data_IF_134483740207
#
_entry.id   IF_134483740207
#
_cell.length_a   1.000
_cell.length_b   1.000
_cell.length_c   1.000
_cell.angle_alpha   90.00
_cell.angle_beta   90.00
_cell.angle_gamma   90.00
#
_symmetry.space_group_name_H-M   'P 1'
#
loop_
_entity.id
_entity.type
_entity.pdbx_description
1 polymer ?
#
# COMPACT_ATOMS: atom_id res chain seq x y z
N UNK A 1 -9.02 8.79 14.23
CA UNK A 1 -8.89 8.11 13.43
C UNK A 1 -9.15 8.28 12.04
N UNK A 2 -8.68 7.88 10.69
CA UNK A 2 -9.70 8.67 9.10
C UNK A 2 -10.34 7.83 9.55
N UNK A 3 -11.99 7.61 9.24
CA UNK A 3 -12.83 6.73 9.18
C UNK A 3 -12.56 6.08 7.28
N UNK A 4 -11.90 5.02 7.24
CA UNK A 4 -12.37 4.09 5.68
C UNK A 4 -13.29 3.27 5.74
N UNK A 5 -14.29 3.25 6.19
CA UNK A 5 -15.67 2.59 6.40
C UNK A 5 -16.53 3.87 7.34
N UNK A 6 -17.72 3.91 6.37
CA UNK A 6 -18.23 4.78 6.95
C UNK A 6 -20.15 4.46 6.90
N UNK A 7 -20.98 4.85 7.66
CA UNK A 7 -21.85 4.40 7.87
C UNK A 7 -23.02 4.95 6.57
N UNK A 8 -23.72 4.43 6.12
CA UNK A 8 -24.58 4.67 4.97
C UNK A 8 -26.28 4.18 4.74
N UNK A 9 -26.75 5.23 4.24
CA UNK A 9 -27.92 4.35 3.85
C UNK A 9 -28.55 4.59 1.97
N UNK A 10 -28.79 3.51 1.72
CA UNK A 10 -28.80 3.41 0.60
C UNK A 10 -29.97 2.65 -0.14
N UNK A 11 -31.32 2.91 -0.89
CA UNK A 11 -32.07 1.84 -1.33
C UNK A 11 -31.75 1.34 -2.48
N UNK A 12 -30.91 0.41 -2.43
CA UNK A 12 -30.54 -0.31 -3.70
C UNK A 12 -30.35 -1.89 -3.49
N UNK A 13 -30.52 -3.17 -4.05
CA UNK A 13 -30.54 -4.55 -3.97
C UNK A 13 -28.97 -4.96 -3.58
N UNK A 14 -27.86 -4.41 -4.83
CA UNK A 14 -26.94 -4.59 -4.70
C UNK A 14 -25.80 -3.37 -4.31
N UNK A 15 -24.40 -3.97 -4.44
CA UNK A 15 -23.46 -2.88 -3.68
C UNK A 15 -22.96 -2.72 -5.10
N UNK A 16 -22.72 -1.25 -5.14
CA UNK A 16 -22.53 -0.16 -6.40
C UNK A 16 -21.51 0.37 -5.60
N UNK A 17 -20.91 1.08 -6.85
CA UNK A 17 -19.63 2.64 -6.88
C UNK A 17 -19.98 3.73 -7.41
N UNK A 18 -19.76 5.00 -6.40
CA UNK A 18 -20.38 6.05 -6.62
C UNK A 18 -19.22 7.26 -5.81
N UNK A 19 -19.18 8.39 -6.66
CA UNK A 19 -18.29 9.25 -6.31
C UNK A 19 -19.06 10.63 -5.51
N UNK A 20 -19.05 10.71 -4.61
CA UNK A 20 -19.65 11.77 -3.66
C UNK A 20 -18.94 13.39 -4.54
N UNK A 21 -19.70 14.02 -4.47
CA UNK A 21 -19.77 15.77 -4.70
C UNK A 21 -20.47 16.64 -4.59
N UNK A 22 -19.63 17.71 -3.21
CA UNK A 22 -20.64 18.66 -2.18
C UNK A 22 -21.01 20.12 -3.56
N UNK A 23 -19.97 20.26 -4.77
CA UNK A 23 -20.17 21.57 -5.19
C UNK A 23 -20.60 22.68 -4.18
N UNK A 24 -19.16 22.66 -3.08
CA UNK A 24 -19.63 24.25 -2.31
C UNK A 24 -18.57 25.12 -2.75
N UNK A 25 -18.76 25.51 -3.80
CA UNK A 25 -17.99 26.40 -4.45
C UNK A 25 -18.56 27.15 -5.57
N UNK A 26 -19.32 26.57 -6.48
CA UNK A 26 -19.65 26.79 -8.19
C UNK A 26 -21.44 27.07 -7.85
N UNK A 27 -21.85 27.59 -7.33
CA UNK A 27 -23.40 28.42 -7.38
C UNK A 27 -23.42 28.87 -9.09
N UNK A 28 -23.39 28.42 -10.16
CA UNK A 28 -24.25 29.10 -11.43
C UNK A 28 -23.47 28.54 -12.38
N UNK A 29 -22.62 28.24 -12.54
CA UNK A 29 -21.76 27.73 -13.90
C UNK A 29 -21.32 26.36 -14.61
N UNK A 30 -21.63 25.45 -13.51
CA UNK A 30 -21.16 23.94 -14.04
C UNK A 30 -22.47 22.54 -13.98
N UNK A 31 -23.43 23.27 -14.10
CA UNK A 31 -25.03 22.74 -14.20
C UNK A 31 -25.16 21.90 -15.30
N UNK A 32 -24.09 22.32 -16.17
CA UNK A 32 -23.98 21.85 -17.84
C UNK A 32 -23.42 20.70 -18.49
N UNK A 33 -22.30 20.47 -17.82
CA UNK A 33 -21.57 19.42 -17.92
C UNK A 33 -22.17 18.08 -17.87
N UNK A 34 -22.40 17.16 -18.12
CA UNK A 34 -23.00 15.67 -17.83
C UNK A 34 -22.11 15.08 -16.37
N UNK A 35 -23.32 15.28 -15.33
CA UNK A 35 -22.50 14.88 -14.46
C UNK A 35 -22.13 13.02 -14.15
N UNK A 36 -21.28 12.46 -14.63
CA UNK A 36 -20.45 11.14 -14.94
C UNK A 36 -21.86 9.81 -13.93
N UNK A 37 -22.14 9.21 -14.86
CA UNK A 37 -23.05 8.24 -14.18
C UNK A 37 -23.30 7.87 -12.59
N UNK A 38 -21.71 7.91 -12.47
CA UNK A 38 -21.12 7.52 -11.38
C UNK A 38 -20.98 8.63 -9.85
N UNK A 39 -21.48 9.62 -9.82
CA UNK A 39 -21.59 10.82 -9.49
C UNK A 39 -22.79 10.93 -8.53
N UNK A 40 -22.56 10.97 -7.41
CA UNK A 40 -23.86 11.59 -6.33
C UNK A 40 -23.54 13.15 -5.84
N UNK A 41 -24.66 13.64 -6.34
CA UNK A 41 -24.44 15.44 -5.89
C UNK A 41 -24.99 15.90 -4.34
N UNK A 42 -24.20 16.47 -3.30
CA UNK A 42 -24.85 16.45 -2.68
C UNK A 42 -26.25 17.69 -2.60
N UNK A 43 -27.10 17.23 -1.87
CA UNK A 43 -28.43 18.04 -1.99
C UNK A 43 -28.98 19.06 -0.66
N UNK A 44 -28.74 18.14 0.23
CA UNK A 44 -29.01 18.84 1.24
C UNK A 44 -28.07 18.28 3.10
N UNK A 45 -28.02 18.88 3.58
CA UNK A 45 -27.25 18.67 5.01
C UNK A 45 -28.13 18.90 5.77
N UNK A 46 -28.24 17.52 6.71
CA UNK A 46 -29.69 17.40 7.54
C UNK A 46 -28.87 17.27 9.06
N UNK A 47 -29.27 17.12 10.13
CA UNK A 47 -29.16 16.49 11.43
C UNK A 47 -28.96 15.39 11.32
N UNK A 48 -29.30 14.19 10.71
CA UNK A 48 -29.27 13.32 10.40
C UNK A 48 -28.35 12.98 9.35
N UNK A 49 -27.46 13.82 8.53
CA UNK A 49 -26.27 13.31 7.67
C UNK A 49 -26.57 13.72 6.16
N UNK A 50 -25.50 13.84 5.69
CA UNK A 50 -25.55 14.43 4.02
C UNK A 50 -26.51 13.69 3.15
N UNK A 51 -27.13 14.05 2.33
CA UNK A 51 -28.15 13.16 1.78
C UNK A 51 -27.39 13.76 -0.31
N UNK A 52 -27.52 12.73 -0.69
CA UNK A 52 -26.41 12.81 -2.35
C UNK A 52 -27.83 12.08 -2.83
N UNK A 53 -27.25 12.59 -4.00
CA UNK A 53 -28.57 12.19 -5.69
C UNK A 53 -27.75 11.72 -6.48
N UNK A 54 -27.92 11.04 -6.94
CA UNK A 54 -27.06 10.22 -8.67
C UNK A 54 -28.17 9.34 -9.19
N UNK A 55 -27.44 8.81 -10.28
CA UNK A 55 -27.95 7.89 -10.94
C UNK A 55 -28.86 6.29 -10.46
N UNK A 56 -27.95 6.39 -9.92
CA UNK A 56 -28.17 5.01 -9.06
C UNK A 56 -29.55 5.36 -7.84
N UNK A 57 -30.17 6.53 -7.89
CA UNK A 57 -30.83 7.12 -6.23
C UNK A 57 -29.91 7.48 -5.38
N UNK A 58 -30.67 8.04 -4.09
CA UNK A 58 -30.62 8.89 -3.23
C UNK A 58 -29.90 7.91 -2.10
N UNK A 59 -28.59 9.15 -1.51
CA UNK A 59 -27.42 8.14 -0.55
C UNK A 59 -27.43 8.75 0.21
N UNK A 60 -27.46 8.61 1.70
CA UNK A 60 -27.43 9.20 3.08
C UNK A 60 -26.41 8.97 3.18
N UNK A 61 -25.10 9.65 3.73
CA UNK A 61 -24.06 9.71 4.53
C UNK A 61 -23.92 9.92 6.38
N UNK A 62 -23.48 9.35 6.67
CA UNK A 62 -23.90 9.54 8.01
C UNK A 62 -22.67 9.69 8.99
N UNK A 63 -22.67 10.82 9.86
CA UNK A 63 -21.11 10.75 10.77
C UNK A 63 -20.29 11.45 9.91
N UNK A 64 -20.12 12.24 9.24
CA UNK A 64 -19.01 12.19 8.36
C UNK A 64 -19.27 13.93 7.61
N UNK A 65 -18.65 14.96 8.21
CA UNK A 65 -18.77 16.61 7.10
C UNK A 65 -18.57 15.94 5.84
N UNK A 66 -19.24 16.31 4.93
CA UNK A 66 -19.46 16.42 3.26
C UNK A 66 -18.46 17.36 2.71
N UNK A 67 -17.69 18.29 3.18
CA UNK A 67 -16.39 18.69 2.90
C UNK A 67 -15.06 17.73 2.97
N UNK A 68 -15.44 16.45 3.93
CA UNK A 68 -13.94 15.81 4.09
C UNK A 68 -14.20 14.74 2.93
N UNK A 69 -15.90 14.26 2.13
CA UNK A 69 -15.94 13.43 1.25
C UNK A 69 -15.75 13.92 -0.18
N UNK A 70 -15.78 15.11 -0.28
CA UNK A 70 -15.71 15.24 -1.79
C UNK A 70 -14.79 15.15 -2.57
N UNK A 71 -15.26 14.43 -3.80
CA UNK A 71 -14.56 13.61 -4.58
C UNK A 71 -13.92 12.21 -4.18
N UNK A 72 -14.80 11.54 -2.86
CA UNK A 72 -14.20 10.21 -2.65
C UNK A 72 -15.38 9.75 -3.37
N UNK A 73 -14.53 8.41 -3.70
CA UNK A 73 -15.52 7.31 -3.91
C UNK A 73 -15.47 5.96 -2.98
N UNK A 74 -16.33 5.91 -3.22
CA UNK A 74 -16.96 4.95 -2.72
C UNK A 74 -17.56 3.53 -2.83
N UNK A 75 -17.24 2.16 -1.84
CA UNK A 75 -17.86 1.10 -2.69
C UNK A 75 -19.14 0.84 -1.59
N UNK A 76 -20.67 1.16 -1.92
CA UNK A 76 -21.41 1.04 -1.09
C UNK A 76 -21.47 -0.31 -1.22
N UNK A 77 -22.58 -0.92 0.38
CA UNK A 77 -23.14 -2.14 0.54
C UNK A 77 -24.20 -2.02 1.59
N UNK A 78 -25.49 -1.64 0.89
CA UNK A 78 -26.69 -1.21 1.10
C UNK A 78 -27.52 -1.93 2.44
N UNK A 79 -26.98 -3.45 1.93
CA UNK A 79 -27.38 -4.72 3.46
C UNK A 79 -26.64 -4.58 4.54
N UNK A 80 -25.84 -3.52 4.36
CA UNK A 80 -24.56 -4.09 5.43
C UNK A 80 -24.73 -2.44 5.76
N UNK A 81 -25.56 -1.48 5.57
CA UNK A 81 -25.87 0.10 5.79
C UNK A 81 -24.48 0.54 6.35
N UNK A 82 -23.37 0.43 5.34
CA UNK A 82 -21.75 1.17 4.88
C UNK A 82 -21.25 0.98 3.42
N UNK A 83 -20.40 1.87 3.75
CA UNK A 83 -19.31 2.20 2.21
C UNK A 83 -18.13 2.00 2.84
N UNK A 84 -17.40 1.26 1.87
CA UNK A 84 -15.92 1.49 1.83
C UNK A 84 -15.13 2.93 1.16
N UNK A 85 -14.60 3.38 1.80
CA UNK A 85 -13.82 4.46 0.87
C UNK A 85 -12.45 4.02 0.01
N UNK A 86 -12.74 3.74 -1.03
CA UNK A 86 -11.73 3.06 -2.27
C UNK A 86 -11.44 3.94 -2.57
N UNK A 87 -11.23 5.13 -2.90
CA UNK A 87 -10.51 6.14 -3.19
C UNK A 87 -10.86 7.51 -2.10
N UNK A 88 -10.22 8.34 -1.72
CA UNK A 88 -10.21 9.71 -0.97
C UNK A 88 -9.41 10.39 -2.09
N UNK A 89 -10.00 10.99 -2.31
CA UNK A 89 -9.59 12.34 -3.62
C UNK A 89 -8.67 12.87 -2.55
N UNK A 90 -8.51 13.69 -1.52
CA UNK A 90 -7.63 14.54 -0.53
C UNK A 90 -6.10 13.04 -0.10
N UNK A 91 -6.36 12.22 -1.03
CA UNK A 91 -5.25 11.00 -0.24
C UNK A 91 -4.64 10.89 -1.44
N UNK A 92 -2.81 11.00 -1.11
CA UNK A 92 -2.11 10.30 -2.05
C UNK A 92 -2.67 8.76 -1.57
N UNK A 93 -2.80 8.11 -0.40
CA UNK A 93 -2.92 6.76 -0.20
C UNK A 93 -3.95 6.22 -0.74
N UNK A 94 -3.94 5.65 -1.56
CA UNK A 94 -5.39 4.55 -1.72
C UNK A 94 -4.61 3.24 -2.23
N UNK A 95 -5.07 2.33 -1.65
CA UNK A 95 -4.83 0.76 -1.80
C UNK A 95 -6.27 -0.20 -1.98
N UNK A 96 -6.45 -0.83 -2.86
CA UNK A 96 -7.12 -1.91 -3.03
C UNK A 96 -7.06 -3.02 -2.91
N UNK A 97 -7.44 -3.71 -1.60
CA UNK A 97 -7.39 -4.68 -0.95
C UNK A 97 -8.24 -5.95 -1.95
N UNK A 98 -7.69 -6.43 -3.18
CA UNK A 98 -7.80 -7.30 -3.84
C UNK A 98 -7.87 -8.60 -3.38
N UNK A 99 -7.99 -9.45 -2.74
CA UNK A 99 -7.66 -10.43 -2.10
C UNK A 99 -7.04 -10.63 -0.88
N UNK A 100 -7.65 -11.96 0.08
CA UNK A 100 -7.26 -11.96 1.16
C UNK A 100 -6.55 -13.42 1.28
N UNK A 101 -6.56 -14.39 0.15
CA UNK A 101 -5.74 -15.35 -0.28
C UNK A 101 -4.46 -14.91 -0.81
N UNK A 102 -3.58 -16.23 0.22
CA UNK A 102 -2.16 -15.85 -0.24
C UNK A 102 -1.99 -17.35 -0.10
N UNK A 103 -0.55 -17.97 -0.68
CA UNK A 103 -0.10 -19.27 -0.69
C UNK A 103 1.11 -19.35 0.47
N UNK A 104 1.89 -18.09 0.94
CA UNK A 104 2.74 -17.98 1.47
C UNK A 104 1.98 -17.78 3.58
N UNK A 105 2.83 -17.72 4.17
CA UNK A 105 2.08 -17.95 6.06
C UNK A 105 3.54 -17.11 6.35
N UNK A 106 3.56 -15.66 5.83
CA UNK A 106 5.16 -15.04 6.24
C UNK A 106 4.99 -14.81 7.77
N UNK A 107 5.81 -14.66 8.71
CA UNK A 107 6.19 -14.91 10.44
C UNK A 107 5.54 -13.55 10.60
N UNK A 108 5.63 -12.38 10.08
CA UNK A 108 5.15 -11.35 10.29
C UNK A 108 4.60 -10.62 9.45
N UNK A 109 3.43 -11.68 8.94
CA UNK A 109 2.04 -11.23 8.10
C UNK A 109 1.16 -10.26 9.07
N UNK A 110 0.97 -8.68 7.92
CA UNK A 110 0.06 -8.19 9.00
C UNK A 110 -1.26 -8.15 8.82
N UNK A 111 -1.70 -9.10 7.80
CA UNK A 111 -2.83 -9.84 6.99
C UNK A 111 -2.88 -11.11 6.98
N UNK A 112 -2.98 -11.75 8.32
CA UNK A 112 -3.01 -13.47 7.75
C UNK A 112 -4.10 -14.02 6.46
N UNK A 113 -3.61 -15.14 6.10
CA UNK A 113 -4.42 -15.53 5.02
C UNK A 113 -5.39 -15.98 5.29
N UNK A 114 -6.57 -15.72 4.59
CA UNK A 114 -7.97 -16.20 4.03
C UNK A 114 -8.29 -17.56 2.91
N UNK A 115 -8.83 -17.96 3.28
CA UNK A 115 -9.91 -19.25 2.52
C UNK A 115 -10.69 -18.30 1.47
N UNK A 116 -11.26 -17.04 1.62
CA UNK A 116 -12.33 -17.13 0.88
C UNK A 116 -11.31 -15.82 -0.07
N UNK A 117 -12.13 -15.70 -1.50
CA UNK A 117 -12.00 -14.71 -2.23
C UNK A 117 -13.54 -13.98 -2.74
N UNK A 118 -13.17 -12.73 -2.91
CA UNK A 118 -14.96 -12.45 -3.53
C UNK A 118 -13.59 -11.42 -4.68
N UNK A 119 -14.75 -11.55 -5.70
CA UNK A 119 -13.93 -10.50 -6.72
C UNK A 119 -14.46 -9.30 -6.57
N UNK A 120 -14.07 -8.38 -6.88
CA UNK A 120 -14.11 -7.17 -6.67
C UNK A 120 -13.48 -5.77 -7.67
N UNK A 121 -12.94 -6.96 -8.66
CA UNK A 121 -12.41 -5.97 -9.59
C UNK A 121 -13.24 -5.15 -10.82
N UNK A 122 -14.40 -5.76 -10.62
CA UNK A 122 -15.16 -4.73 -11.58
C UNK A 122 -15.48 -3.50 -10.71
N UNK A 123 -15.63 -3.55 -9.31
CA UNK A 123 -15.78 -2.15 -8.36
C UNK A 123 -14.61 -1.54 -8.73
N UNK A 124 -13.58 -1.75 -8.38
CA UNK A 124 -12.08 -1.51 -8.29
C UNK A 124 -11.96 -0.63 -9.79
N UNK A 125 -12.17 -1.64 -10.75
CA UNK A 125 -12.27 -0.91 -12.41
C UNK A 125 -13.04 1.03 -12.29
N UNK A 126 -14.00 0.23 -11.67
CA UNK A 126 -14.76 1.45 -11.48
C UNK A 126 -14.37 2.87 -10.96
N UNK A 127 -13.75 2.06 -9.38
CA UNK A 127 -13.35 3.15 -8.85
C UNK A 127 -12.14 3.60 -9.38
N UNK A 128 -11.02 3.19 -9.91
CA UNK A 128 -9.91 3.40 -10.45
C UNK A 128 -10.16 4.97 -11.70
N UNK A 129 -11.30 4.41 -12.08
CA UNK A 129 -11.88 5.82 -13.08
C UNK A 129 -12.46 6.45 -13.32
N UNK A 130 -12.54 6.54 -11.82
CA UNK A 130 -13.40 7.83 -11.32
C UNK A 130 -12.24 8.49 -10.17
N UNK A 131 -10.83 8.31 -10.16
CA UNK A 131 -9.75 8.71 -9.37
C UNK A 131 -9.43 10.15 -9.49
N UNK A 132 -8.77 10.84 -8.96
CA UNK A 132 -7.93 12.05 -9.16
C UNK A 132 -7.22 12.02 -10.43
N UNK A 133 -6.81 13.00 -11.00
CA UNK A 133 -6.18 13.16 -11.93
C UNK A 133 -4.72 12.76 -11.32
N UNK A 134 -3.99 12.04 -12.15
CA UNK A 134 -2.03 11.84 -12.06
C UNK A 134 -2.33 11.03 -10.73
N UNK A 135 -3.28 10.13 -10.20
CA UNK A 135 -3.14 9.39 -9.26
C UNK A 135 -1.95 8.53 -8.97
N UNK A 136 -1.35 7.85 -8.53
CA UNK A 136 -1.19 6.47 -7.68
C UNK A 136 -2.02 5.55 -7.36
N UNK A 137 -2.56 4.03 -7.45
CA UNK A 137 -3.24 3.23 -6.89
C UNK A 137 -2.66 2.37 -6.21
N UNK A 138 -2.28 1.89 -5.04
CA UNK A 138 -1.70 0.57 -4.47
C UNK A 138 -2.52 -0.46 -5.06
N UNK A 139 -2.38 -1.74 -5.62
CA UNK A 139 -2.75 -2.70 -5.14
C UNK A 139 -2.34 -4.09 -4.56
N UNK A 140 -3.08 -4.26 -3.33
CA UNK A 140 -2.52 -5.28 -2.38
C UNK A 140 -3.60 -6.19 -1.95
N UNK A 141 -2.81 -7.37 -1.16
CA UNK A 141 -3.76 -8.71 -0.68
C UNK A 141 -2.87 -8.92 0.35
N UNK A 142 -3.46 -10.63 0.37
CA UNK A 142 -2.47 -11.97 0.11
C UNK A 142 -1.84 -12.24 -0.94
N UNK A 143 -1.89 -12.35 -1.87
CA UNK A 143 -1.06 -12.76 -3.03
C UNK A 143 -2.04 -12.34 -4.49
N UNK A 144 -2.31 -10.87 -4.82
CA UNK A 144 -2.40 -10.61 -6.18
C UNK A 144 -2.56 -11.42 -7.19
N UNK A 145 -1.53 -12.18 -7.30
CA UNK A 145 -0.90 -12.90 -8.77
C UNK A 145 -2.01 -14.24 -8.66
N UNK A 146 -2.30 -14.33 -7.32
CA UNK A 146 -3.04 -16.04 -7.64
C UNK A 146 -4.42 -15.84 -8.03
N UNK A 147 -4.80 -14.43 -8.94
CA UNK A 147 -5.93 -14.14 -9.72
C UNK A 147 -5.33 -13.28 -11.08
N UNK A 148 -4.14 -13.37 -11.62
CA UNK A 148 -3.38 -13.02 -12.57
C UNK A 148 -4.55 -12.30 -13.92
N UNK A 149 -4.74 -13.25 -13.95
CA UNK A 149 -6.03 -13.25 -15.36
C UNK A 149 -6.80 -11.68 -14.96
N UNK A 150 -7.73 -11.46 -13.86
CA UNK A 150 -8.16 -10.54 -13.43
C UNK A 150 -7.67 -9.16 -13.32
N UNK A 151 -6.38 -9.44 -12.72
CA UNK A 151 -5.42 -8.36 -12.34
C UNK A 151 -4.76 -7.84 -13.41
N UNK A 152 -4.58 -8.06 -14.50
CA UNK A 152 -3.39 -7.82 -15.49
C UNK A 152 -4.72 -7.49 -16.50
N UNK A 153 -5.96 -7.88 -16.74
CA UNK A 153 -6.93 -7.68 -17.67
C UNK A 153 -7.34 -6.21 -16.67
N UNK A 154 -7.64 -5.89 -15.38
CA UNK A 154 -8.26 -4.52 -14.54
C UNK A 154 -6.70 -3.61 -15.17
N UNK A 155 -5.65 -3.95 -15.05
CA UNK A 155 -4.69 -2.76 -14.92
C UNK A 155 -4.40 -2.71 -16.32
N UNK A 156 -5.01 -3.44 -17.66
CA UNK A 156 -4.84 -2.95 -19.09
C UNK A 156 -5.83 -2.21 -19.54
N UNK A 157 -7.38 -2.37 -19.15
CA UNK A 157 -8.70 -1.68 -19.41
C UNK A 157 -8.40 -0.22 -18.76
N UNK A 158 -7.90 -0.07 -17.19
CA UNK A 158 -7.57 1.33 -16.42
C UNK A 158 -6.24 1.90 -17.39
N UNK A 159 -5.29 1.57 -17.50
CA UNK A 159 -4.57 2.19 -18.54
C UNK A 159 -4.52 2.57 -19.26
N UNK A 160 -5.50 2.02 -20.24
CA UNK A 160 -5.88 2.25 -21.72
C UNK A 160 -7.02 3.51 -21.32
N UNK A 161 -7.41 3.69 -20.69
CA UNK A 161 -8.64 4.43 -20.60
C UNK A 161 -8.40 5.51 -20.04
N UNK A 162 -7.07 5.52 -19.19
CA UNK A 162 -6.74 7.11 -18.03
C UNK A 162 -5.24 6.80 -18.55
N UNK A 163 -4.50 7.28 -18.92
CA UNK A 163 -3.08 7.59 -19.42
C UNK A 163 -2.52 8.12 -17.89
N UNK A 164 -2.90 8.86 -17.55
CA UNK A 164 -2.28 9.63 -16.27
C UNK A 164 -2.28 9.22 -15.11
N UNK A 165 -2.94 7.74 -15.04
CA UNK A 165 -3.31 6.93 -13.24
C UNK A 165 -2.12 5.67 -13.77
N UNK A 166 -1.30 5.80 -12.60
CA UNK A 166 -0.09 4.63 -12.26
C UNK A 166 -0.94 3.96 -10.79
N UNK A 167 -0.27 2.86 -11.01
CA UNK A 167 -0.24 1.58 -10.19
C UNK A 167 0.92 1.21 -9.38
N UNK A 168 1.22 0.78 -7.91
CA UNK A 168 1.84 0.07 -7.23
C UNK A 168 1.41 -1.32 -6.93
N UNK A 169 1.78 -2.26 -7.03
CA UNK A 169 1.48 -3.66 -7.05
C UNK A 169 2.19 -4.66 -6.38
N UNK A 170 1.84 -4.97 -5.08
CA UNK A 170 2.44 -5.61 -4.05
C UNK A 170 1.93 -7.61 -4.65
N UNK A 171 3.09 -8.17 -4.40
CA UNK A 171 2.97 -9.13 -4.67
C UNK A 171 4.21 -10.06 -4.32
N UNK A 172 3.60 -11.12 -4.11
CA UNK A 172 4.86 -11.78 -2.88
C UNK A 172 6.22 -12.62 -4.55
N UNK A 173 5.62 -12.13 -5.54
CA UNK A 173 6.58 -12.72 -6.90
C UNK A 173 6.46 -13.85 -6.99
N UNK A 174 5.74 -14.67 -6.53
CA UNK A 174 5.58 -16.71 -6.60
C UNK A 174 5.01 -16.74 -8.17
N UNK A 175 4.21 -16.22 -8.74
CA UNK A 175 3.31 -16.33 -9.40
C UNK A 175 3.49 -15.46 -11.18
N UNK A 176 4.90 -15.84 -11.79
CA UNK A 176 4.85 -15.15 -13.07
C UNK A 176 5.38 -16.31 -13.51
N UNK A 177 4.71 -16.52 -15.35
CA UNK A 177 5.03 -17.49 -15.88
C UNK A 177 5.32 -17.07 -17.44
N UNK A 178 5.92 -17.30 -18.63
CA UNK A 178 6.00 -17.63 -19.81
C UNK A 178 4.91 -17.22 -19.90
N UNK A 179 3.62 -17.85 -19.82
CA UNK A 179 2.50 -16.95 -20.48
C UNK A 179 2.02 -15.80 -20.15
N UNK A 180 2.60 -15.46 -19.12
CA UNK A 180 1.81 -13.71 -18.66
C UNK A 180 2.67 -13.16 -19.51
N UNK A 181 3.46 -13.11 -20.31
CA UNK A 181 4.51 -12.16 -20.75
C UNK A 181 3.92 -11.38 -21.71
N UNK A 182 2.94 -12.00 -22.41
CA UNK A 182 2.20 -11.23 -24.04
C UNK A 182 1.18 -9.67 -22.76
N UNK A 183 0.54 -10.24 -21.82
CA UNK A 183 -0.05 -9.38 -20.76
C UNK A 183 0.90 -8.61 -20.08
N UNK A 184 1.62 -8.87 -19.72
CA UNK A 184 3.00 -8.24 -19.07
C UNK A 184 3.10 -7.07 -19.46
N UNK A 185 3.78 -7.37 -21.41
CA UNK A 185 4.39 -6.43 -22.17
C UNK A 185 3.35 -5.09 -22.25
N UNK A 186 1.85 -5.45 -22.48
CA UNK A 186 1.22 -4.43 -22.82
C UNK A 186 1.28 -3.45 -22.04
N UNK A 187 1.26 -3.93 -20.49
CA UNK A 187 1.16 -2.96 -19.26
C UNK A 187 2.46 -1.71 -19.77
N UNK A 188 1.89 -0.42 -19.63
CA UNK A 188 2.83 0.52 -19.77
C UNK A 188 4.09 0.02 -18.43
N UNK A 189 4.99 -0.04 -18.60
CA UNK A 189 6.32 -0.21 -17.89
C UNK A 189 6.56 1.30 -16.78
N UNK A 190 6.47 2.38 -17.58
CA UNK A 190 5.99 3.55 -16.35
C UNK A 190 5.54 3.64 -15.64
N UNK A 191 4.54 3.23 -15.42
CA UNK A 191 3.02 3.48 -14.88
C UNK A 191 3.14 2.29 -14.04
N UNK A 192 3.56 1.32 -14.23
CA UNK A 192 2.84 0.30 -12.91
C UNK A 192 4.79 -0.49 -12.44
N UNK A 193 4.57 -0.26 -10.74
CA UNK A 193 5.66 -0.55 -10.32
C UNK A 193 5.22 -2.07 -9.41
N UNK A 194 6.42 -3.47 -9.01
CA UNK A 194 5.86 -4.54 -8.86
C UNK A 194 6.66 -4.07 -7.54
N UNK A 195 5.88 -3.91 -5.98
CA UNK A 195 6.33 -4.41 -4.88
C UNK A 195 6.63 -6.00 -4.51
N UNK A 196 8.19 -6.17 -4.61
CA UNK A 196 8.11 -7.76 -4.06
C UNK A 196 9.17 -7.92 -3.39
N UNK A 197 8.61 -8.62 -1.95
CA UNK A 197 9.57 -9.01 -1.19
C UNK A 197 10.71 -9.97 -1.08
N UNK A 198 11.85 -9.54 -0.47
CA UNK A 198 12.53 -10.05 -0.62
C UNK A 198 13.42 -10.45 0.35
N UNK A 199 13.60 -10.95 1.41
CA UNK A 199 14.25 -11.42 2.59
C UNK A 199 15.36 -11.75 2.92
N UNK A 200 15.92 -12.34 2.50
CA UNK A 200 17.46 -12.75 2.91
C UNK A 200 17.66 -13.88 1.60
N UNK A 201 19.25 -13.55 1.18
CA UNK A 201 19.99 -14.16 -0.34
C UNK A 201 20.46 -15.95 0.31
N UNK A 202 20.24 -16.25 1.88
CA UNK A 202 20.07 -18.08 1.91
C UNK A 202 18.23 -18.06 1.97
N UNK A 203 18.35 -19.56 1.29
CA UNK A 203 17.06 -19.87 0.77
C UNK A 203 16.41 -20.68 2.27
N UNK A 204 17.52 -20.93 3.34
CA UNK A 204 16.78 -21.10 4.84
C UNK A 204 15.70 -20.61 5.16
N UNK A 205 16.84 -18.87 5.31
CA UNK A 205 16.21 -17.84 6.56
C UNK A 205 15.29 -17.62 5.60
N UNK A 206 15.45 -17.16 4.11
CA UNK A 206 13.94 -16.74 3.08
C UNK A 206 12.68 -17.49 3.29
N UNK A 207 12.75 -18.98 2.98
CA UNK A 207 11.83 -19.99 3.01
C UNK A 207 11.08 -20.26 4.55
N UNK A 208 12.22 -19.68 5.59
CA UNK A 208 11.24 -20.11 7.20
C UNK A 208 10.65 -18.71 7.01
N UNK A 209 11.26 -17.83 6.47
CA UNK A 209 10.69 -16.56 6.46
C UNK A 209 8.93 -16.11 6.37
N UNK A 210 9.08 -16.86 4.88
CA UNK A 210 7.73 -16.63 4.16
C UNK A 210 6.87 -17.82 4.24
N UNK A 211 7.23 -19.07 5.18
CA UNK A 211 6.59 -20.27 5.48
C UNK A 211 6.39 -21.45 3.95
N UNK A 212 7.15 -21.46 3.19
CA UNK A 212 7.13 -22.00 1.95
C UNK A 212 8.72 -22.22 1.40
N UNK A 213 8.62 -24.01 1.09
CA UNK A 213 9.92 -23.98 0.99
C UNK A 213 10.20 -23.64 -0.75
N UNK A 214 11.40 -24.02 -1.49
CA UNK A 214 11.83 -23.46 -2.68
C UNK A 214 10.90 -21.94 -3.26
N UNK A 215 10.30 -21.07 -1.91
CA UNK A 215 9.77 -19.83 -2.38
C UNK A 215 11.44 -19.14 -2.87
N UNK A 216 12.18 -18.94 -2.13
CA UNK A 216 13.46 -17.72 -3.19
C UNK A 216 13.65 -18.54 -4.09
N UNK A 217 14.26 -19.36 -4.64
CA UNK A 217 14.32 -20.21 -5.59
C UNK A 217 13.05 -19.67 -6.96
N UNK A 218 12.11 -19.81 -6.49
CA UNK A 218 11.21 -19.48 -7.66
C UNK A 218 11.07 -17.89 -7.60
N UNK A 219 11.06 -16.94 -6.67
CA UNK A 219 11.32 -15.58 -6.87
C UNK A 219 12.37 -15.79 -7.19
N UNK A 220 13.51 -15.80 -7.25
CA UNK A 220 14.57 -15.38 -8.43
C UNK A 220 14.50 -15.92 -10.03
N UNK A 221 14.03 -16.94 -10.37
CA UNK A 221 13.30 -17.17 -11.43
C UNK A 221 12.52 -15.79 -11.82
N UNK A 222 11.62 -15.69 -11.11
CA UNK A 222 10.70 -14.94 -11.70
C UNK A 222 11.23 -13.42 -11.68
N UNK A 223 12.52 -13.43 -10.73
CA UNK A 223 12.68 -11.69 -10.99
C UNK A 223 13.59 -11.75 -12.43
N UNK A 224 13.84 -12.60 -12.73
CA UNK A 224 15.07 -13.05 -13.69
C UNK A 224 13.66 -12.71 -15.12
N UNK A 225 12.94 -13.15 -15.33
CA UNK A 225 11.84 -13.10 -16.12
C UNK A 225 11.30 -11.54 -16.11
N UNK A 226 10.90 -11.06 -14.85
CA UNK A 226 10.52 -9.53 -14.69
C UNK A 226 11.68 -8.64 -15.19
N UNK A 227 12.99 -9.01 -15.29
CA UNK A 227 14.13 -8.27 -15.82
C UNK A 227 13.90 -8.36 -17.34
N UNK A 228 13.58 -9.60 -18.45
CA UNK A 228 13.73 -9.54 -19.19
C UNK A 228 12.80 -9.29 -20.22
N UNK A 229 11.34 -8.80 -19.27
CA UNK A 229 10.20 -8.25 -19.33
C UNK A 229 10.39 -6.48 -18.82
N UNK A 230 11.15 -6.22 -18.30
CA UNK A 230 11.91 -4.71 -17.97
C UNK A 230 11.02 -3.98 -17.71
N UNK A 231 10.54 -4.90 -16.63
CA UNK A 231 9.04 -4.66 -15.47
C UNK A 231 9.79 -3.91 -14.37
N UNK A 232 9.26 -2.98 -14.04
CA UNK A 232 9.98 -1.84 -12.77
C UNK A 232 9.32 -2.40 -11.50
N UNK A 233 10.55 -3.17 -10.60
CA UNK A 233 10.36 -3.09 -9.65
C UNK A 233 11.04 -3.15 -8.58
N UNK A 234 10.47 -2.40 -7.60
CA UNK A 234 10.75 -2.48 -6.23
C UNK A 234 10.85 -3.46 -4.90
N UNK A 235 11.79 -3.70 -4.60
CA UNK A 235 12.35 -4.72 -3.68
C UNK A 235 11.99 -4.55 -2.02
N UNK A 236 11.15 -5.22 -1.66
CA UNK A 236 10.66 -5.03 -0.20
C UNK A 236 11.33 -5.86 1.04
N UNK A 237 12.41 -5.08 2.11
CA UNK A 237 12.33 -6.55 3.07
C UNK A 237 12.40 -5.77 4.49
N UNK A 238 11.87 -6.51 4.85
CA UNK A 238 11.02 -6.45 6.24
C UNK A 238 12.17 -6.37 7.13
N UNK A 239 12.92 -5.84 8.04
CA UNK A 239 13.88 -6.00 8.50
C UNK A 239 13.64 -6.90 9.61
N UNK A 240 14.31 -8.06 10.31
CA UNK A 240 13.66 -8.61 11.76
C UNK A 240 15.02 -8.93 11.98
N UNK A 241 14.61 -10.25 12.91
CA UNK A 241 16.28 -10.62 13.98
C UNK A 241 16.81 -11.87 13.13
N UNK A 242 15.59 -12.38 12.40
CA UNK A 242 16.00 -13.60 11.77
C UNK A 242 17.19 -13.68 10.18
N UNK A 243 16.73 -12.02 9.92
CA UNK A 243 17.26 -11.59 8.45
C UNK A 243 18.30 -10.61 8.82
N UNK A 244 18.47 -9.60 9.74
CA UNK A 244 19.46 -8.60 9.95
C UNK A 244 20.72 -8.60 9.68
N UNK A 245 21.21 -10.17 10.23
CA UNK A 245 22.99 -10.06 10.10
C UNK A 245 23.15 -10.56 9.20
N UNK A 246 22.20 -11.02 7.85
CA UNK A 246 22.36 -11.56 6.10
C UNK A 246 22.12 -10.37 5.87
N UNK A 247 21.70 -9.14 6.34
CA UNK A 247 21.56 -7.56 5.67
C UNK A 247 22.29 -7.50 4.68
N UNK A 248 23.78 -7.57 5.03
CA UNK A 248 24.81 -7.09 3.83
C UNK A 248 24.86 -7.72 3.13
N UNK A 249 24.43 -9.21 3.33
CA UNK A 249 24.96 -10.31 2.33
C UNK A 249 24.06 -10.24 1.05
N UNK A 250 22.86 -9.85 1.49
CA UNK A 250 21.18 -9.45 0.71
C UNK A 250 21.96 -8.24 -0.33
N UNK A 251 22.31 -7.22 0.48
CA UNK A 251 22.68 -5.81 -0.08
C UNK A 251 23.75 -5.93 -1.42
N UNK A 252 24.89 -6.89 -0.95
CA UNK A 252 25.78 -7.08 -1.98
C UNK A 252 25.30 -8.14 -3.36
N UNK A 253 24.16 -8.72 -3.10
CA UNK A 253 23.53 -9.98 -3.81
C UNK A 253 22.60 -9.03 -4.81
N UNK A 254 22.14 -7.99 -4.21
CA UNK A 254 20.94 -7.45 -4.59
C UNK A 254 22.02 -6.20 -5.97
N UNK A 255 22.88 -5.90 -5.00
CA UNK A 255 23.70 -5.03 -6.01
C UNK A 255 24.65 -5.69 -7.13
N UNK A 256 24.79 -6.78 -6.64
CA UNK A 256 25.40 -8.11 -8.06
C UNK A 256 25.09 -8.13 -9.33
N UNK A 257 23.61 -8.52 -8.82
CA UNK A 257 22.55 -9.72 -9.67
C UNK A 257 21.10 -8.68 -9.75
N UNK A 258 20.88 -8.12 -8.99
CA UNK A 258 19.51 -8.03 -9.68
C UNK A 258 19.63 -5.97 -9.87
N UNK A 259 20.73 -5.40 -10.52
CA UNK A 259 20.80 -4.34 -10.79
C UNK A 259 19.51 -3.48 -11.24
N UNK A 260 19.07 -3.77 -12.15
CA UNK A 260 17.64 -3.57 -12.93
C UNK A 260 16.66 -3.24 -11.89
N UNK A 261 16.54 -3.41 -10.59
CA UNK A 261 15.22 -2.98 -10.19
C UNK A 261 15.20 -1.52 -9.75
N UNK A 262 14.00 -0.90 -10.12
CA UNK A 262 14.39 0.50 -9.49
C UNK A 262 14.66 1.04 -8.07
N UNK A 263 14.52 0.47 -6.94
CA UNK A 263 14.66 0.44 -5.81
C UNK A 263 14.48 -0.43 -4.88
N UNK A 264 15.52 -0.28 -3.46
CA UNK A 264 15.09 -1.19 -2.63
C UNK A 264 14.71 -0.41 -1.43
N UNK A 265 13.35 -1.10 -0.65
CA UNK A 265 12.98 -0.43 0.59
C UNK A 265 13.30 -1.66 1.77
N UNK A 266 14.35 -0.89 2.79
CA UNK A 266 14.22 -1.66 3.75
C UNK A 266 13.32 -1.31 4.73
N UNK A 267 12.33 -2.20 5.73
CA UNK A 267 11.02 -1.76 5.69
C UNK A 267 10.88 -1.85 7.61
N UNK A 268 11.10 -1.25 8.34
CA UNK A 268 10.45 -1.47 9.66
C UNK A 268 8.79 -2.34 10.01
N UNK A 269 9.00 -2.92 11.08
CA UNK A 269 7.90 -4.37 11.01
C UNK A 269 7.16 -3.57 11.77
N UNK A 270 5.77 -3.73 11.41
CA UNK A 270 4.07 -3.80 11.69
C UNK A 270 3.80 -4.06 13.10
N UNK A 271 3.27 -3.80 13.97
CA UNK A 271 2.97 -4.84 15.27
C UNK A 271 1.29 -5.46 15.01
N UNK A 272 0.64 -6.43 13.71
CA UNK A 272 -0.29 -6.53 13.52
C UNK A 272 -0.39 -8.05 12.88
N UNK A 273 -1.33 -8.55 13.00
CA UNK A 273 -1.75 -9.60 12.30
C UNK A 273 -0.58 -10.83 13.24
N UNK A 274 0.10 -11.74 12.33
CA UNK A 274 1.23 -12.50 12.87
C UNK A 274 2.54 -11.46 13.34
N UNK A 275 2.97 -10.50 12.75
CA UNK A 275 3.51 -10.15 13.33
C UNK A 275 3.68 -9.10 15.00
N UNK A 276 2.38 -9.54 15.30
CA UNK A 276 2.15 -9.07 16.56
C UNK A 276 1.94 -10.22 17.31
N UNK A 277 2.01 -11.63 17.36
CA UNK A 277 2.25 -12.63 17.38
C UNK A 277 3.52 -13.03 17.96
N UNK A 278 4.34 -12.92 17.07
CA UNK A 278 5.86 -13.28 16.71
C UNK A 278 6.62 -11.99 16.77
N UNK A 279 6.36 -11.23 17.73
CA UNK A 279 6.86 -9.71 18.01
C UNK A 279 8.15 -9.70 18.73
N UNK A 280 7.94 -10.53 19.91
CA UNK A 280 9.57 -10.48 20.74
C UNK A 280 10.74 -11.39 19.65
N UNK A 281 10.30 -11.90 19.01
CA UNK A 281 11.20 -13.02 18.69
C UNK A 281 11.80 -12.64 16.88
N UNK A 282 10.86 -11.99 16.23
CA UNK A 282 11.00 -11.18 14.83
C UNK A 282 11.56 -9.93 14.85
N UNK A 283 10.75 -8.88 16.18
CA UNK A 283 11.31 -7.51 16.07
C UNK A 283 13.04 -7.02 16.17
N UNK A 284 13.08 -6.78 14.85
CA UNK A 284 14.79 -6.02 15.23
C UNK A 284 14.92 -4.54 15.51
N UNK A 285 15.22 -4.04 16.65
CA UNK A 285 15.74 -2.92 16.63
C UNK A 285 16.58 -1.92 16.07
N UNK A 286 16.28 -1.32 14.87
CA UNK A 286 16.97 -0.28 14.72
C UNK A 286 18.00 0.42 15.05
N UNK A 287 17.18 1.30 16.26
CA UNK A 287 17.51 2.43 17.30
C UNK A 287 18.58 1.67 17.79
N UNK A 288 19.55 0.92 18.15
CA UNK A 288 20.51 -0.05 18.33
C UNK A 288 21.49 -0.54 17.87
N UNK A 289 21.21 -1.07 16.81
CA UNK A 289 21.52 -2.24 15.94
C UNK A 289 21.34 -1.40 14.19
N UNK A 290 21.58 -0.14 13.93
CA UNK A 290 21.50 0.60 12.94
C UNK A 290 22.84 0.08 11.94
N UNK A 291 23.84 0.12 11.94
CA UNK A 291 25.06 -0.11 11.75
C UNK A 291 24.86 -1.57 10.04
N UNK A 292 24.01 -2.35 10.40
CA UNK A 292 23.92 -3.30 9.51
C UNK A 292 22.79 -3.00 8.51
N UNK A 293 21.77 -1.93 8.51
CA UNK A 293 21.00 -1.16 7.88
C UNK A 293 22.21 -0.25 6.97
N UNK A 294 22.59 0.82 7.99
CA UNK A 294 23.48 1.71 6.96
C UNK A 294 24.35 1.06 5.93
N UNK A 295 25.52 0.28 6.64
CA UNK A 295 26.50 -0.56 5.55
C UNK A 295 25.99 -0.86 4.67
N UNK A 296 24.58 -1.77 4.67
CA UNK A 296 23.54 -2.22 3.65
C UNK A 296 22.88 -1.17 2.72
N UNK A 297 22.88 -0.07 2.64
CA UNK A 297 22.47 0.93 2.09
C UNK A 297 23.89 1.75 1.18
N UNK A 298 24.47 1.75 2.26
CA UNK A 298 25.94 2.66 1.27
C UNK A 298 26.37 1.82 0.20
N UNK A 299 26.15 0.34 0.54
CA UNK A 299 26.95 -0.44 -0.86
C UNK A 299 25.90 -0.76 -1.65
N UNK A 300 24.75 -0.71 -1.29
CA UNK A 300 23.76 -0.32 -2.70
C UNK A 300 23.44 0.56 -3.54
N UNK A 301 23.88 1.88 -2.65
CA UNK A 301 23.58 3.55 -3.50
C UNK A 301 24.86 3.98 -3.64
N UNK A 302 26.09 3.60 -3.65
CA UNK A 302 27.16 3.32 -4.14
C UNK A 302 27.68 2.90 -5.46
N UNK A 303 26.64 1.43 -5.98
CA UNK A 303 26.53 0.65 -6.89
C UNK A 303 25.33 1.85 -7.88
N UNK A 304 24.44 2.79 -7.56
CA UNK A 304 23.57 3.36 -8.04
C UNK A 304 22.45 2.72 -8.15
N UNK A 305 22.20 2.02 -7.16
CA UNK A 305 20.88 1.75 -6.80
C UNK A 305 20.51 2.33 -5.91
N UNK A 306 19.28 3.15 -6.41
CA UNK A 306 18.26 3.80 -5.26
C UNK A 306 17.77 2.94 -3.72
N UNK A 307 17.87 3.60 -2.55
CA UNK A 307 17.75 2.38 -1.13
C UNK A 307 17.34 3.40 -0.24
N UNK A 308 16.18 2.85 0.75
CA UNK A 308 15.11 4.18 1.31
C UNK A 308 15.30 2.73 2.57
N UNK A 309 14.38 3.90 3.54
CA UNK A 309 14.20 3.49 4.90
C UNK A 309 12.67 3.92 5.10
N UNK A 310 11.56 2.26 4.81
CA UNK A 310 9.96 2.61 5.09
C UNK A 310 9.65 2.38 6.32
N UNK A 311 8.77 3.04 7.33
CA UNK A 311 8.66 2.68 8.47
C UNK A 311 9.12 3.49 9.47
N UNK A 312 10.55 3.47 9.36
CA UNK A 312 11.40 4.47 10.33
C UNK A 312 10.74 5.46 10.71
N UNK A 313 11.00 5.82 11.94
CA UNK A 313 10.91 6.98 12.80
C UNK A 313 12.48 7.65 12.68
N UNK A 314 12.20 8.73 12.28
CA UNK A 314 13.52 9.46 12.17
C UNK A 314 14.30 9.85 13.26
N UNK A 315 13.88 9.53 14.75
CA UNK A 315 14.82 9.69 15.97
C UNK A 315 15.20 8.50 16.36
N UNK A 316 15.12 7.48 15.41
CA UNK A 316 15.43 5.82 15.16
C UNK A 316 16.78 5.19 14.42
N UNK A 317 17.03 6.51 13.67
CA UNK A 317 17.94 6.97 12.36
C UNK A 317 18.80 7.90 12.57
N UNK A 318 19.91 7.57 12.70
CA UNK A 318 21.25 8.04 12.62
C UNK A 318 21.12 9.21 11.19
N UNK A 319 21.59 10.91 11.85
CA UNK A 319 21.59 12.35 11.26
C UNK A 319 21.54 11.35 9.95
N UNK A 320 22.48 11.30 9.39
CA UNK A 320 23.20 11.20 8.02
C UNK A 320 22.30 10.20 7.22
N UNK A 321 21.47 9.34 7.63
CA UNK A 321 20.56 8.52 6.59
C UNK A 321 19.27 9.21 6.85
N UNK A 322 18.90 10.19 7.91
CA UNK A 322 17.34 10.88 8.14
C UNK A 322 16.26 10.72 6.29
N UNK A 323 17.43 11.28 5.50
CA UNK A 323 16.89 12.09 4.15
C UNK A 323 16.74 10.40 3.55
N UNK A 324 16.90 9.45 4.07
CA UNK A 324 16.77 8.10 3.02
C UNK A 324 15.47 7.61 3.70
N UNK A 325 14.78 8.17 5.06
CA UNK A 325 13.23 7.79 5.38
C UNK A 325 12.48 8.52 5.50
N UNK A 326 11.62 8.47 3.92
CA UNK A 326 10.33 9.95 4.12
C UNK A 326 9.43 8.91 4.79
N UNK A 327 8.39 9.78 4.87
CA UNK A 327 6.78 9.62 5.41
C UNK A 327 6.37 8.27 4.78
N UNK A 328 6.57 7.40 5.13
CA UNK A 328 5.86 6.33 3.87
C UNK A 328 4.28 5.63 5.09
N UNK A 329 4.35 5.20 6.37
CA UNK A 329 3.04 5.27 6.50
C UNK A 329 1.79 5.60 6.33
N UNK A 330 1.01 4.88 5.79
CA UNK A 330 -0.07 5.93 5.47
C UNK A 330 -0.82 6.43 6.44
N UNK A 331 -1.45 8.07 6.49
CA UNK A 331 -1.92 9.02 7.29
C UNK A 331 -2.86 7.89 8.07
N UNK A 332 -3.49 7.30 7.84
CA UNK A 332 -4.75 6.57 8.33
C UNK A 332 -4.32 5.13 9.51
N UNK A 333 -2.96 5.11 9.35
CA UNK A 333 -2.55 4.40 10.54
C UNK A 333 -0.94 4.98 11.09
N UNK A 334 -0.78 6.06 10.61
CA UNK A 334 0.29 7.32 11.24
C UNK A 334 -0.49 7.85 12.70
N UNK A 335 0.83 7.45 13.72
CA UNK A 335 0.36 8.24 15.32
C UNK A 335 2.15 9.10 15.47
N UNK A 336 1.75 9.78 16.24
CA UNK A 336 3.36 10.55 17.05
C UNK A 336 2.89 10.29 18.43
N UNK A 337 3.98 9.87 19.47
CA UNK A 337 3.73 9.85 20.63
C UNK A 337 4.24 11.23 21.57
N UNK A 338 4.04 11.12 22.60
CA UNK A 338 4.17 12.26 23.73
C UNK A 338 5.27 12.57 23.78
N UNK A 339 6.92 11.79 23.27
CA UNK A 339 7.78 11.54 23.06
C UNK A 339 7.91 12.75 22.01
N UNK A 340 7.43 12.74 21.08
CA UNK A 340 7.59 13.24 19.59
C UNK A 340 7.23 14.98 19.82
N UNK A 341 6.63 15.28 21.52
CA UNK A 341 6.15 16.91 21.73
C UNK A 341 7.33 17.47 21.57
N UNK A 342 7.33 18.69 20.87
CA UNK A 342 8.45 19.70 20.25
C UNK A 342 9.40 19.26 19.48
N UNK A 343 9.48 17.95 18.96
CA UNK A 343 10.43 17.55 17.72
C UNK A 343 10.66 18.32 17.10
N UNK A 344 11.54 19.17 16.32
CA UNK A 344 11.33 19.77 15.02
C UNK A 344 11.30 19.08 13.59
N UNK A 345 11.61 17.55 13.40
CA UNK A 345 11.56 16.90 12.16
C UNK A 345 10.39 16.64 12.47
N UNK A 346 9.41 16.59 13.26
CA UNK A 346 7.85 16.05 13.13
C UNK A 346 7.32 15.99 11.76
N UNK A 347 7.32 17.52 11.50
CA UNK A 347 6.63 17.37 9.84
C UNK A 347 6.84 16.28 8.59
N UNK A 348 8.39 16.07 9.13
CA UNK A 348 8.80 15.23 7.90
C UNK A 348 8.82 13.84 8.33
N UNK A 349 8.74 13.46 9.60
CA UNK A 349 8.73 12.01 9.79
C UNK A 349 8.05 10.99 9.80
N UNK A 350 7.60 9.76 9.20
CA UNK A 350 6.81 8.70 9.03
C UNK A 350 5.90 8.63 10.14
N UNK A 351 6.88 9.29 11.43
CA UNK A 351 6.11 8.48 13.17
C UNK A 351 5.92 6.99 13.20
N UNK A 352 5.00 6.54 13.69
CA UNK A 352 5.38 5.17 14.16
C UNK A 352 3.72 4.33 13.38
N UNK A 353 3.25 3.38 13.42
CA UNK A 353 2.26 2.73 13.40
C UNK A 353 1.26 3.27 14.36
N UNK A 354 0.22 3.31 14.27
CA UNK A 354 -0.68 3.45 15.25
C UNK A 354 -0.98 2.50 16.69
N UNK A 355 -0.89 1.65 16.38
CA UNK A 355 -0.90 0.43 17.36
C UNK A 355 0.76 -0.59 17.81
N UNK A 356 1.84 0.86 17.18
CA UNK A 356 3.29 0.54 17.80
C UNK A 356 3.33 0.20 19.25
N UNK A 357 3.64 -0.48 19.86
CA UNK A 357 3.30 -1.14 20.90
C UNK A 357 4.52 0.03 22.45
N UNK A 358 4.07 0.55 23.05
CA UNK A 358 4.27 1.85 23.92
C UNK A 358 5.16 1.27 24.60
N UNK A 359 4.95 0.00 25.18
CA UNK A 359 6.37 -0.84 26.60
C UNK A 359 7.01 -1.53 25.96
N UNK A 360 7.10 -1.84 24.57
CA UNK A 360 7.99 -2.65 24.05
C UNK A 360 8.16 -2.59 22.65
N UNK A 361 9.49 -2.33 22.19
CA UNK A 361 10.44 -1.97 20.59
C UNK A 361 11.38 -1.34 20.68
N UNK A 362 11.77 -0.22 20.47
CA UNK A 362 12.43 0.75 19.92
C UNK A 362 12.92 0.87 21.47
N UNK A 363 14.07 0.85 21.73
CA UNK A 363 15.22 1.14 22.96
C UNK A 363 15.52 2.76 22.70
N UNK A 364 15.75 2.98 21.51
CA UNK A 364 16.10 4.40 21.75
C UNK A 364 15.40 5.44 21.17
N UNK A 365 14.45 6.13 21.83
CA UNK A 365 13.40 7.23 21.37
C UNK A 365 13.22 8.61 21.55
N UNK A 366 12.95 9.67 21.01
CA UNK A 366 13.27 10.98 21.75
C UNK A 366 13.47 12.01 20.68
N UNK A 367 12.71 13.29 20.62
CA UNK A 367 12.48 14.54 19.95
C UNK A 367 13.75 14.77 19.30
N UNK A 368 13.96 15.00 18.69
CA UNK A 368 15.24 15.96 17.65
C UNK A 368 14.87 17.07 18.13
N UNK A 369 16.19 17.97 18.63
CA UNK A 369 16.02 19.56 19.02
C UNK A 369 16.80 20.34 18.49
#
# INVERSE_FOLDING_TARGET
>A
MIPLRIKVEANADQPFVVRLRSFEADAREQRTDQLNPFDAALERVGPEGAHYVGAGGPIRILGIDPSKVDGDVLLVNPRRGTADRLIRSSSPHNTFLVTERCDQVCLMCSQPPKKHHVDLFPYFETAALLAPEGATIGISGGEPMLFKGQLLAFLGRVLDARADLSFHVLTNGQHFDPDDCEAIRRIDRGRVVWGIPLYSRDPAVHDKIVGKAGALEQLLENLALMCRLGSQVELRTVLMRPNADGLPRLARFIASTLPFIRTWAIMQMENIGFGRMNWKTLFYDSSEGFDVVGRSIDLVRGRGIDAWLYNFPLCTVPERYRHLAPATISDWKRAYRGECGGCKLKAECGGFFEWHPASHGYSNLGAIQ
#
